data_IF_313239639168
#
_entry.id   IF_313239639168
#
_cell.length_a   1.000
_cell.length_b   1.000
_cell.length_c   1.000
_cell.angle_alpha   90.00
_cell.angle_beta   90.00
_cell.angle_gamma   90.00
#
_symmetry.space_group_name_H-M   'P 1'
#
loop_
_entity.id
_entity.type
_entity.pdbx_description
1 polymer ?
#
# COMPACT_ATOMS: atom_id res chain seq x y z
N UNK A 1 -59.81 -8.10 42.79
CA UNK A 1 -59.58 -7.30 41.53
C UNK A 1 -58.41 -7.19 41.89
N UNK A 2 -57.39 -8.03 40.89
CA UNK A 2 -55.55 -8.30 40.65
C UNK A 2 -54.80 -7.72 39.40
N UNK A 3 -54.56 -6.53 39.66
CA UNK A 3 -53.82 -6.02 38.09
C UNK A 3 -52.60 -6.68 38.10
N UNK A 4 -52.45 -7.97 37.07
CA UNK A 4 -51.37 -8.06 36.64
C UNK A 4 -50.42 -6.37 35.52
N UNK A 5 -49.43 -6.04 36.19
CA UNK A 5 -48.89 -5.44 35.18
C UNK A 5 -47.87 -6.59 34.53
N UNK A 6 -48.00 -6.21 33.23
CA UNK A 6 -47.12 -7.45 32.20
C UNK A 6 -46.04 -6.21 31.97
N UNK A 7 -44.92 -6.74 32.06
CA UNK A 7 -43.34 -6.03 32.00
C UNK A 7 -43.21 -6.39 30.47
N UNK A 8 -42.81 -5.34 29.30
CA UNK A 8 -43.14 -5.64 28.34
C UNK A 8 -41.01 -5.44 28.52
N UNK A 9 -40.43 -6.62 28.09
CA UNK A 9 -38.86 -6.50 28.09
C UNK A 9 -38.77 -5.78 26.23
N UNK A 10 -38.45 -4.63 26.41
CA UNK A 10 -37.71 -4.17 25.15
C UNK A 10 -36.30 -5.16 24.20
N UNK A 11 -36.17 -6.10 23.34
CA UNK A 11 -35.35 -6.14 23.18
C UNK A 11 -34.56 -5.38 21.87
N UNK A 12 -33.89 -4.76 22.00
CA UNK A 12 -32.65 -4.22 21.29
C UNK A 12 -31.71 -4.71 20.68
N UNK A 13 -32.86 -4.93 19.36
CA UNK A 13 -32.07 -5.69 18.50
C UNK A 13 -30.50 -4.80 17.86
N UNK A 14 -29.63 -4.79 18.44
CA UNK A 14 -28.27 -4.09 17.47
C UNK A 14 -28.22 -4.81 16.34
N UNK A 15 -28.35 -4.79 15.17
CA UNK A 15 -28.07 -5.64 13.98
C UNK A 15 -26.83 -4.29 13.44
N UNK A 16 -25.93 -5.47 14.36
CA UNK A 16 -24.56 -5.22 13.18
C UNK A 16 -24.30 -5.20 11.54
N UNK A 17 -24.89 -4.47 11.37
CA UNK A 17 -23.98 -4.34 9.90
C UNK A 17 -22.71 -4.85 9.54
N UNK A 18 -22.37 -6.27 9.24
CA UNK A 18 -21.45 -6.87 8.92
C UNK A 18 -21.54 -5.78 7.16
N UNK A 19 -20.83 -5.23 7.03
CA UNK A 19 -20.32 -4.76 5.42
C UNK A 19 -19.34 -6.30 5.34
N UNK A 20 -20.60 -6.46 4.24
CA UNK A 20 -19.81 -7.34 3.31
C UNK A 20 -19.20 -6.82 2.04
N UNK A 21 -18.45 -6.96 2.43
CA UNK A 21 -16.98 -6.51 1.26
C UNK A 21 -17.08 -7.60 0.81
N UNK A 22 -17.23 -7.41 -0.83
CA UNK A 22 -17.04 -8.66 -1.72
C UNK A 22 -15.74 -9.01 -1.60
N UNK A 23 -15.24 -10.03 -1.26
CA UNK A 23 -13.87 -10.84 -1.31
C UNK A 23 -13.01 -10.68 -2.58
N UNK A 24 -12.66 -9.54 -2.91
CA UNK A 24 -11.63 -9.86 -3.71
C UNK A 24 -10.20 -10.77 -3.47
N UNK A 25 -10.15 -11.71 -3.82
CA UNK A 25 -9.30 -13.25 -3.60
C UNK A 25 -7.94 -12.51 -2.99
N UNK A 26 -7.85 -12.59 -2.07
CA UNK A 26 -6.13 -12.09 -1.09
C UNK A 26 -5.35 -12.72 -2.14
N UNK A 27 -4.27 -11.91 -2.24
CA UNK A 27 -3.00 -12.33 -2.79
C UNK A 27 -2.22 -13.54 -2.49
N UNK A 28 -2.14 -14.39 -3.29
CA UNK A 28 -1.22 -15.37 -2.68
C UNK A 28 0.36 -15.44 -2.88
N UNK A 29 1.05 -14.95 -4.18
CA UNK A 29 2.29 -14.28 -4.42
C UNK A 29 3.03 -13.04 -4.32
N UNK A 30 4.28 -13.22 -3.48
CA UNK A 30 4.91 -11.99 -3.46
C UNK A 30 4.48 -10.98 -5.11
N UNK A 31 4.44 -11.81 -6.21
CA UNK A 31 3.79 -10.43 -7.10
C UNK A 31 2.22 -10.17 -7.03
N UNK A 32 1.51 -10.96 -6.71
CA UNK A 32 -0.16 -10.87 -6.59
C UNK A 32 0.25 -9.39 -5.20
N UNK A 33 0.84 -9.62 -4.21
CA UNK A 33 1.16 -8.58 -3.23
C UNK A 33 1.75 -7.00 -3.96
N UNK A 34 2.30 -7.17 -4.86
CA UNK A 34 3.15 -5.87 -5.23
C UNK A 34 2.38 -5.24 -6.33
N UNK A 35 1.20 -6.28 -6.88
CA UNK A 35 -0.09 -5.70 -7.75
C UNK A 35 -0.80 -5.43 -7.31
N UNK A 36 -1.57 -6.13 -6.19
CA UNK A 36 -2.29 -5.56 -5.02
C UNK A 36 -2.34 -4.38 -4.80
N UNK A 37 -1.33 -3.91 -3.75
CA UNK A 37 -1.07 -2.61 -3.51
C UNK A 37 -0.58 -1.62 -4.59
N UNK A 38 0.24 -1.88 -5.48
CA UNK A 38 0.19 -0.87 -6.17
C UNK A 38 -1.13 -0.50 -7.11
N UNK A 39 -1.69 -1.87 -7.96
CA UNK A 39 -2.49 -1.29 -8.49
C UNK A 39 -3.56 -2.41 -8.53
N UNK A 40 -4.47 -1.27 -7.35
CA UNK A 40 -5.64 -2.14 -6.61
C UNK A 40 -7.12 -2.55 -7.72
N UNK A 41 -7.39 -1.80 -8.51
CA UNK A 41 -8.32 -1.76 -9.49
C UNK A 41 -7.91 -2.71 -10.54
N UNK A 42 -6.35 -2.86 -11.16
CA UNK A 42 -5.69 -3.74 -12.16
C UNK A 42 -5.97 -5.32 -11.70
N UNK A 43 -5.60 -5.17 -10.37
CA UNK A 43 -5.83 -6.75 -9.62
C UNK A 43 -6.91 -7.69 -9.09
N UNK A 44 -7.87 -6.75 -9.13
CA UNK A 44 -9.24 -7.15 -8.51
C UNK A 44 -10.21 -7.38 -10.07
N UNK A 45 -10.16 -6.02 -11.35
CA UNK A 45 -10.22 -6.52 -12.03
C UNK A 45 -9.76 -7.54 -13.08
N UNK A 46 -8.92 -7.78 -12.92
CA UNK A 46 -7.98 -9.03 -13.46
C UNK A 46 -8.30 -10.45 -13.40
N UNK A 47 -8.62 -10.51 -11.77
CA UNK A 47 -9.00 -11.30 -11.01
C UNK A 47 -10.88 -11.74 -11.51
N UNK A 48 -11.79 -10.95 -11.91
CA UNK A 48 -13.21 -10.99 -12.08
C UNK A 48 -12.98 -11.29 -14.01
N UNK A 49 -12.67 -12.60 -13.89
CA UNK A 49 -13.04 -13.12 -15.20
C UNK A 49 -14.16 -12.70 -16.41
N UNK A 50 -15.30 -12.64 -15.86
CA UNK A 50 -16.34 -12.04 -16.73
C UNK A 50 -16.34 -10.93 -17.16
N UNK A 51 -15.63 -10.17 -16.60
CA UNK A 51 -16.00 -8.89 -16.76
C UNK A 51 -14.63 -8.23 -17.82
N UNK A 52 -13.49 -9.17 -17.28
CA UNK A 52 -12.37 -9.28 -18.16
C UNK A 52 -13.35 -9.73 -19.92
N UNK A 53 -13.37 -10.56 -19.76
CA UNK A 53 -13.76 -11.28 -21.19
C UNK A 53 -14.97 -9.97 -21.90
N UNK A 54 -15.75 -9.72 -21.21
CA UNK A 54 -16.41 -8.44 -21.63
C UNK A 54 -15.55 -7.12 -22.34
N UNK A 55 -14.80 -6.93 -21.60
CA UNK A 55 -13.88 -6.15 -21.77
C UNK A 55 -12.97 -6.57 -23.55
N UNK A 56 -12.40 -7.58 -22.90
CA UNK A 56 -11.83 -8.57 -24.47
C UNK A 56 -12.76 -8.38 -25.71
N UNK A 57 -13.71 -8.47 -25.45
CA UNK A 57 -14.86 -8.62 -26.81
C UNK A 57 -15.03 -7.08 -27.46
N UNK A 58 -14.17 -5.72 -26.63
CA UNK A 58 -14.19 -4.59 -27.38
C UNK A 58 -13.03 -4.59 -28.90
N UNK A 59 -13.68 -4.24 -29.78
CA UNK A 59 -12.75 -4.49 -30.73
C UNK A 59 -11.77 -2.90 -30.92
N UNK A 60 -11.88 -2.29 -30.33
CA UNK A 60 -10.60 -1.06 -30.07
C UNK A 60 -9.66 -1.61 -29.66
N UNK A 61 -9.84 -2.46 -28.28
CA UNK A 61 -9.25 -3.14 -27.47
C UNK A 61 -8.56 -4.07 -27.86
N UNK A 62 -9.16 -4.98 -28.79
CA UNK A 62 -8.54 -6.11 -29.45
C UNK A 62 -7.68 -5.69 -30.51
N UNK A 63 -7.60 -4.73 -31.09
CA UNK A 63 -6.76 -4.06 -31.96
C UNK A 63 -5.42 -3.46 -31.61
N UNK A 64 -5.89 -2.87 -30.20
CA UNK A 64 -5.14 -2.26 -29.72
C UNK A 64 -4.09 -3.70 -29.39
N UNK A 65 -4.46 -3.97 -28.55
CA UNK A 65 -3.73 -5.67 -27.53
C UNK A 65 -2.89 -6.17 -28.97
N UNK A 66 -3.40 -6.51 -30.28
CA UNK A 66 -2.31 -6.68 -31.14
C UNK A 66 -1.53 -5.88 -31.58
N UNK A 67 -1.67 -4.68 -31.59
CA UNK A 67 -0.30 -3.61 -32.26
C UNK A 67 0.28 -3.72 -30.93
N UNK A 68 0.35 -3.24 -29.96
CA UNK A 68 0.91 -3.97 -28.62
C UNK A 68 1.88 -4.85 -28.71
N UNK A 69 1.08 -6.28 -28.83
CA UNK A 69 2.06 -7.53 -28.70
C UNK A 69 2.94 -7.67 -29.81
N UNK A 70 2.99 -6.62 -31.36
CA UNK A 70 3.64 -6.68 -32.12
C UNK A 70 5.26 -5.69 -31.72
N UNK A 71 4.53 -4.55 -31.10
CA UNK A 71 5.45 -3.45 -30.65
C UNK A 71 6.24 -4.02 -29.83
N UNK A 72 5.75 -4.86 -28.63
CA UNK A 72 6.81 -5.57 -27.50
C UNK A 72 7.78 -6.48 -28.03
N UNK A 73 7.09 -7.22 -29.12
CA UNK A 73 7.99 -8.84 -29.81
C UNK A 73 8.78 -7.49 -30.65
N UNK A 74 8.83 -6.39 -31.49
CA UNK A 74 9.72 -5.42 -32.55
C UNK A 74 10.96 -5.29 -31.52
N UNK A 75 10.58 -5.01 -29.85
CA UNK A 75 11.44 -4.46 -28.80
C UNK A 75 13.04 -5.64 -29.00
N UNK A 76 12.99 -6.83 -29.56
CA UNK A 76 14.01 -7.58 -30.04
C UNK A 76 14.82 -6.87 -31.01
N UNK A 77 14.40 -5.96 -31.79
CA UNK A 77 15.53 -5.34 -32.27
C UNK A 77 16.07 -3.69 -32.04
N UNK A 78 15.39 -3.70 -31.27
CA UNK A 78 16.04 -2.47 -30.26
C UNK A 78 17.77 -2.57 -30.00
N UNK A 79 18.15 -1.27 -30.39
CA UNK A 79 19.77 -1.26 -30.18
C UNK A 79 20.07 -0.42 -29.01
N UNK A 80 18.80 0.17 -28.68
CA UNK A 80 19.24 1.52 -27.36
C UNK A 80 18.44 1.08 -26.40
N UNK A 81 18.92 1.13 -24.93
CA UNK A 81 18.26 1.31 -24.06
C UNK A 81 16.39 1.63 -24.07
N UNK A 82 16.43 3.07 -24.33
CA UNK A 82 15.50 4.20 -24.51
C UNK A 82 13.99 3.32 -25.21
N UNK A 83 15.02 2.86 -26.72
CA UNK A 83 13.88 1.80 -27.60
C UNK A 83 12.96 0.41 -26.42
N UNK A 84 14.05 0.07 -26.47
CA UNK A 84 13.66 -1.14 -25.67
C UNK A 84 12.26 -1.05 -24.56
N UNK A 85 12.74 0.22 -23.52
CA UNK A 85 11.87 0.33 -22.40
C UNK A 85 10.43 1.20 -22.72
N UNK A 86 10.71 1.79 -24.13
CA UNK A 86 9.42 2.43 -24.45
C UNK A 86 8.69 1.35 -25.25
N UNK A 87 8.97 0.04 -25.62
CA UNK A 87 8.09 -0.95 -25.54
C UNK A 87 7.70 -1.51 -24.33
N UNK A 88 8.21 -1.14 -23.50
CA UNK A 88 7.22 -2.07 -21.93
C UNK A 88 6.38 -1.40 -21.43
N UNK A 89 6.15 0.31 -22.13
CA UNK A 89 5.44 1.32 -21.03
C UNK A 89 3.91 1.52 -22.58
N UNK A 90 2.89 1.93 -21.82
CA UNK A 90 1.54 2.37 -22.02
C UNK A 90 1.99 3.82 -22.85
N UNK A 91 1.81 3.85 -23.87
CA UNK A 91 2.14 5.17 -25.01
C UNK A 91 0.43 5.79 -24.66
N UNK A 92 -0.29 6.91 -25.16
CA UNK A 92 -0.83 7.86 -24.97
C UNK A 92 -2.25 7.82 -25.65
N UNK A 93 -2.06 6.93 -26.68
CA UNK A 93 -3.26 6.24 -27.81
C UNK A 93 -3.22 5.14 -26.92
N UNK A 94 -2.71 4.16 -26.39
CA UNK A 94 -3.49 3.12 -25.64
C UNK A 94 -3.96 2.93 -24.47
N UNK A 95 -3.81 4.29 -23.55
CA UNK A 95 -4.17 4.67 -22.45
C UNK A 95 -5.44 5.64 -22.59
N UNK A 96 -5.77 6.15 -23.78
CA UNK A 96 -7.06 6.51 -24.12
C UNK A 96 -7.89 5.18 -24.76
N UNK A 97 -7.64 4.40 -25.72
CA UNK A 97 -8.28 3.43 -25.76
C UNK A 97 -8.65 2.59 -24.78
N UNK A 98 -8.22 2.35 -23.93
CA UNK A 98 -8.60 1.56 -22.39
C UNK A 98 -9.51 1.97 -21.85
N UNK A 99 -9.16 4.35 -21.22
CA UNK A 99 -10.25 4.89 -20.70
C UNK A 99 -11.61 4.37 -21.23
N UNK A 100 -11.73 4.61 -23.13
CA UNK A 100 -13.32 4.53 -23.41
C UNK A 100 -13.31 3.79 -23.61
N UNK A 101 -13.09 2.07 -23.32
CA UNK A 101 -13.82 1.00 -22.85
C UNK A 101 -14.03 0.98 -21.93
N UNK A 102 -13.60 1.36 -20.63
CA UNK A 102 -14.12 1.60 -19.73
C UNK A 102 -15.11 1.82 -19.59
N UNK A 103 -15.29 3.44 -19.77
CA UNK A 103 -16.26 4.07 -20.04
C UNK A 103 -17.26 3.42 -20.30
N UNK A 104 -17.30 3.07 -22.16
CA UNK A 104 -18.51 2.03 -22.54
C UNK A 104 -18.91 1.09 -21.70
N UNK A 105 -17.65 0.62 -20.86
CA UNK A 105 -18.42 -0.95 -19.98
C UNK A 105 -19.27 -0.45 -19.08
N UNK A 106 -18.38 0.62 -18.40
CA UNK A 106 -19.56 1.28 -16.95
C UNK A 106 -20.86 1.37 -17.61
N UNK A 107 -20.98 2.17 -18.96
CA UNK A 107 -22.50 2.16 -19.20
C UNK A 107 -23.10 1.01 -19.64
N UNK A 108 -22.73 0.03 -20.62
CA UNK A 108 -23.27 -0.96 -20.84
C UNK A 108 -23.43 -2.35 -20.18
N UNK A 109 -22.93 -2.06 -18.93
CA UNK A 109 -22.22 -3.63 -18.07
C UNK A 109 -23.17 -3.18 -16.56
N UNK A 110 -24.14 -3.54 -16.24
CA UNK A 110 -24.62 -3.39 -14.56
C UNK A 110 -24.18 -3.88 -13.65
N UNK A 111 -23.05 -5.03 -14.32
CA UNK A 111 -21.75 -6.31 -12.88
C UNK A 111 -20.74 -5.23 -13.01
N UNK A 112 -20.78 -4.44 -13.66
CA UNK A 112 -19.07 -3.56 -13.89
C UNK A 112 -19.45 -2.38 -13.01
N UNK A 113 -20.91 -1.42 -13.04
CA UNK A 113 -21.40 -0.78 -12.53
C UNK A 113 -21.05 -1.24 -10.66
N UNK A 114 -22.14 -2.43 -10.42
CA UNK A 114 -21.84 -2.84 -9.01
C UNK A 114 -20.32 -3.33 -8.95
N UNK A 115 -19.43 -4.16 -9.36
CA UNK A 115 -17.75 -4.28 -9.14
C UNK A 115 -17.58 -2.28 -8.70
N UNK A 116 -17.82 -1.84 -9.31
CA UNK A 116 -16.91 -0.67 -8.97
C UNK A 116 -17.08 0.22 -8.39
N UNK A 117 -18.80 0.05 -7.44
CA UNK A 117 -19.31 0.37 -6.33
C UNK A 117 -18.30 -0.51 -4.92
N UNK A 118 -18.99 -1.36 -5.70
CA UNK A 118 -18.75 -2.31 -4.14
C UNK A 118 -17.37 -2.93 -3.65
N UNK A 119 -16.73 -3.06 -4.68
CA UNK A 119 -15.65 -3.56 -4.60
C UNK A 119 -14.52 -2.23 -4.49
N UNK A 120 -14.32 -1.54 -5.48
CA UNK A 120 -13.33 -0.61 -5.88
C UNK A 120 -13.46 0.76 -5.29
N UNK A 121 -14.80 1.70 -5.04
CA UNK A 121 -15.07 2.68 -4.46
C UNK A 121 -15.01 2.95 -3.05
N UNK A 122 -15.65 1.39 -2.44
CA UNK A 122 -16.03 1.13 -0.80
C UNK A 122 -14.01 0.76 -0.21
N UNK A 123 -13.66 0.14 -1.26
CA UNK A 123 -11.99 0.30 -0.49
C UNK A 123 -11.02 1.52 -0.28
N UNK A 124 -11.70 2.58 -0.84
CA UNK A 124 -11.30 3.74 -0.35
C UNK A 124 -9.95 3.85 -1.06
N UNK A 125 -9.09 3.04 -1.80
CA UNK A 125 -7.85 3.01 -2.13
C UNK A 125 -7.48 4.15 -2.90
N UNK A 126 -8.56 4.75 -4.05
CA UNK A 126 -8.50 6.04 -4.69
C UNK A 126 -8.76 7.64 -4.16
N UNK A 127 -9.08 6.54 -3.05
CA UNK A 127 -10.11 8.49 -2.66
C UNK A 127 -11.17 8.42 -2.13
N UNK A 128 -12.02 9.40 -2.24
CA UNK A 128 -13.75 9.58 -2.08
C UNK A 128 -14.09 10.10 -3.35
N UNK A 129 -15.20 9.33 -3.46
CA UNK A 129 -16.16 10.16 -4.73
C UNK A 129 -16.78 11.47 -4.05
N UNK A 130 -16.42 12.46 -2.98
CA UNK A 130 -17.01 13.61 -2.35
C UNK A 130 -17.46 14.41 -3.82
N UNK A 131 -16.40 14.69 -4.90
CA UNK A 131 -16.68 15.46 -5.75
C UNK A 131 -16.49 15.08 -7.13
N UNK A 132 -16.34 14.07 -7.60
CA UNK A 132 -16.29 12.89 -8.68
C UNK A 132 -17.57 12.72 -9.10
N UNK A 133 -18.10 12.43 -10.07
CA UNK A 133 -18.88 10.86 -10.62
C UNK A 133 -18.31 10.13 -10.51
N UNK A 134 -19.37 9.06 -10.30
CA UNK A 134 -18.66 7.57 -11.00
C UNK A 134 -17.76 7.47 -12.29
N UNK A 135 -17.99 7.99 -13.05
CA UNK A 135 -17.06 7.75 -14.78
C UNK A 135 -16.31 8.88 -14.27
N UNK A 136 -15.89 9.82 -13.77
CA UNK A 136 -14.67 10.72 -13.46
C UNK A 136 -13.60 10.11 -12.56
N UNK A 137 -14.54 8.95 -11.71
CA UNK A 137 -13.15 8.42 -10.54
C UNK A 137 -12.73 7.36 -10.99
N UNK A 138 -13.85 5.99 -11.85
CA UNK A 138 -13.44 5.45 -12.87
C UNK A 138 -12.37 5.78 -13.74
N UNK A 139 -12.08 6.71 -14.48
CA UNK A 139 -11.18 7.74 -15.03
C UNK A 139 -9.96 7.72 -14.65
N UNK A 140 -9.85 8.39 -13.20
CA UNK A 140 -9.11 8.81 -12.30
C UNK A 140 -8.29 7.69 -11.95
N UNK A 141 -8.88 6.36 -11.47
CA UNK A 141 -8.45 5.34 -11.41
C UNK A 141 -7.45 4.51 -12.31
N UNK A 142 -8.15 4.29 -13.15
CA UNK A 142 -7.79 3.92 -14.85
C UNK A 142 -6.18 4.48 -14.97
N UNK A 143 -6.03 5.73 -15.05
CA UNK A 143 -5.00 6.43 -15.32
C UNK A 143 -3.98 6.35 -14.35
N UNK A 144 -4.52 6.46 -13.07
CA UNK A 144 -3.29 6.70 -12.07
C UNK A 144 -2.52 4.80 -11.97
N UNK A 145 -3.36 3.78 -12.44
CA UNK A 145 -2.92 2.29 -12.31
C UNK A 145 -1.75 2.43 -13.32
N UNK A 146 -2.13 2.95 -14.87
CA UNK A 146 -1.57 3.29 -15.94
C UNK A 146 -0.26 4.25 -16.03
N UNK A 147 -0.52 4.88 -15.18
CA UNK A 147 0.23 6.38 -15.12
C UNK A 147 1.54 5.07 -13.99
N UNK A 148 1.13 4.74 -13.21
CA UNK A 148 1.86 4.23 -11.65
C UNK A 148 2.82 2.79 -12.59
N UNK A 149 2.25 2.05 -13.53
CA UNK A 149 2.94 1.53 -14.55
C UNK A 149 4.37 1.72 -15.07
N UNK A 150 3.80 2.98 -15.92
CA UNK A 150 5.11 3.34 -16.30
C UNK A 150 5.67 4.07 -15.63
N UNK A 151 5.65 4.67 -14.09
CA UNK A 151 6.48 5.26 -13.54
C UNK A 151 7.65 4.22 -12.78
N UNK A 152 7.41 3.02 -12.48
CA UNK A 152 7.80 1.92 -11.92
C UNK A 152 8.99 2.21 -13.37
N UNK A 153 8.73 1.83 -14.63
CA UNK A 153 9.55 1.44 -15.69
C UNK A 153 10.34 2.37 -15.58
N UNK A 154 9.96 3.40 -15.89
CA UNK A 154 11.11 5.01 -15.60
C UNK A 154 11.92 5.12 -14.97
N UNK A 155 11.41 4.79 -13.69
CA UNK A 155 12.46 4.67 -12.13
C UNK A 155 12.87 3.42 -12.55
N UNK A 156 13.15 1.97 -12.39
CA UNK A 156 13.38 0.95 -12.54
C UNK A 156 13.95 0.23 -13.64
N UNK A 157 13.84 0.79 -14.85
CA UNK A 157 13.90 0.40 -16.19
C UNK A 157 14.69 1.53 -16.86
N UNK A 158 14.46 2.90 -16.58
CA UNK A 158 15.28 4.00 -17.67
C UNK A 158 15.97 4.44 -16.39
N UNK A 159 16.15 4.38 -15.28
CA UNK A 159 16.96 5.07 -14.32
C UNK A 159 16.61 6.58 -14.19
N UNK A 160 15.18 6.99 -14.31
CA UNK A 160 14.87 8.56 -13.80
C UNK A 160 15.00 8.31 -12.34
N UNK A 161 15.07 9.41 -12.12
CA UNK A 161 15.30 10.18 -10.74
C UNK A 161 13.92 10.03 -9.99
N UNK A 162 13.66 9.15 -8.73
CA UNK A 162 12.78 8.91 -7.67
C UNK A 162 12.58 10.61 -7.07
N UNK A 163 11.19 10.27 -6.09
CA UNK A 163 11.16 11.48 -5.72
C UNK A 163 12.29 11.43 -4.01
N UNK A 164 12.63 10.21 -4.12
CA UNK A 164 13.73 9.70 -2.72
C UNK A 164 14.92 8.99 -3.19
N UNK A 165 15.76 9.78 -4.05
CA UNK A 165 17.16 9.45 -5.05
C UNK A 165 17.73 8.30 -3.95
N UNK A 166 17.60 9.00 -2.54
CA UNK A 166 19.21 8.41 -2.04
C UNK A 166 18.55 6.93 -0.94
N UNK A 167 17.17 6.36 -1.44
CA UNK A 167 16.69 5.51 -0.36
C UNK A 167 16.02 4.70 -1.76
N UNK A 168 15.34 5.27 -2.95
CA UNK A 168 14.42 4.39 -4.13
C UNK A 168 14.73 4.51 -5.54
N UNK A 169 16.47 5.16 -5.54
CA UNK A 169 17.10 4.85 -6.92
C UNK A 169 17.31 3.32 -7.04
N UNK A 170 17.20 3.05 -8.70
CA UNK A 170 17.66 1.86 -9.31
C UNK A 170 18.86 1.49 -8.86
N UNK A 171 19.17 -0.38 -8.66
CA UNK A 171 20.22 -0.78 -8.31
C UNK A 171 21.15 -0.61 -9.38
N UNK A 172 21.05 -0.58 -10.72
CA UNK A 172 21.76 -1.02 -11.94
C UNK A 172 22.53 0.74 -12.61
N UNK A 173 23.58 0.88 -13.29
CA UNK A 173 24.08 1.64 -13.73
C UNK A 173 23.29 1.76 -15.33
N UNK A 174 22.77 2.34 -15.49
CA UNK A 174 21.78 2.20 -16.45
C UNK A 174 22.67 2.79 -17.95
N UNK A 175 24.00 3.13 -17.67
CA UNK A 175 24.86 3.31 -19.48
C UNK A 175 25.99 2.29 -19.32
N UNK A 176 25.71 1.53 -18.51
CA UNK A 176 26.88 0.13 -18.72
C UNK A 176 26.28 -0.87 -19.97
N UNK A 177 27.06 -1.04 -20.66
CA UNK A 177 26.66 -1.45 -22.28
C UNK A 177 26.09 -2.67 -21.90
N UNK A 178 26.27 -3.94 -20.73
CA UNK A 178 25.48 -5.00 -20.78
C UNK A 178 23.83 -4.80 -20.11
N UNK A 179 23.52 -3.01 -19.70
CA UNK A 179 22.20 -3.17 -19.27
C UNK A 179 21.57 -3.42 -20.21
N UNK A 180 21.40 -3.28 -21.12
CA UNK A 180 20.51 -3.44 -22.36
C UNK A 180 20.18 -5.21 -22.81
N UNK A 181 21.21 -5.85 -22.04
CA UNK A 181 21.36 -7.64 -22.61
C UNK A 181 20.28 -7.60 -21.00
N UNK A 182 20.19 -6.76 -19.80
CA UNK A 182 19.67 -7.12 -18.47
C UNK A 182 17.81 -6.98 -19.02
N UNK A 183 17.60 -6.07 -19.74
CA UNK A 183 16.58 -5.73 -20.42
C UNK A 183 16.06 -6.35 -21.30
N UNK A 184 16.56 -7.28 -22.22
CA UNK A 184 16.59 -8.09 -22.72
C UNK A 184 16.07 -9.72 -22.16
N UNK A 185 16.54 -9.81 -21.06
CA UNK A 185 16.09 -11.01 -20.46
C UNK A 185 14.82 -10.71 -19.88
N UNK A 186 14.69 -9.57 -19.25
CA UNK A 186 13.17 -8.74 -18.51
C UNK A 186 12.00 -8.85 -19.83
N UNK A 187 12.32 -8.53 -20.93
CA UNK A 187 11.04 -8.57 -21.86
C UNK A 187 10.89 -10.25 -22.32
N UNK A 188 12.05 -10.98 -22.88
CA UNK A 188 11.43 -12.63 -22.99
C UNK A 188 10.93 -13.29 -21.69
N UNK A 189 11.31 -13.03 -20.27
CA UNK A 189 10.52 -13.64 -19.52
C UNK A 189 9.33 -12.93 -19.25
N UNK A 190 9.12 -11.98 -19.60
CA UNK A 190 7.29 -11.46 -19.81
C UNK A 190 6.59 -11.85 -20.78
N UNK A 191 7.35 -12.09 -22.27
CA UNK A 191 6.84 -12.48 -22.99
C UNK A 191 6.45 -14.05 -23.00
N UNK A 192 7.42 -14.55 -22.02
CA UNK A 192 6.55 -15.84 -22.10
C UNK A 192 6.00 -16.54 -20.88
N UNK A 193 5.64 -15.13 -19.94
CA UNK A 193 4.31 -15.77 -19.24
C UNK A 193 3.31 -14.48 -19.72
N UNK A 194 2.93 -13.88 -20.97
CA UNK A 194 2.23 -13.57 -21.56
C UNK A 194 1.52 -14.09 -22.76
N UNK A 195 2.02 -15.09 -23.13
CA UNK A 195 1.56 -15.96 -24.44
C UNK A 195 0.25 -16.00 -24.20
N UNK A 196 -0.49 -15.85 -23.07
CA UNK A 196 -2.01 -16.22 -23.14
C UNK A 196 -2.63 -15.03 -23.51
N UNK A 197 -3.90 -15.22 -24.57
CA UNK A 197 -4.79 -14.06 -24.88
C UNK A 197 -5.34 -13.14 -23.73
N UNK A 198 -5.61 -13.72 -22.44
CA UNK A 198 -6.29 -13.73 -21.22
C UNK A 198 -5.77 -12.15 -20.74
N UNK A 199 -4.52 -11.59 -21.22
CA UNK A 199 -3.74 -10.58 -20.79
C UNK A 199 -4.01 -9.15 -20.97
N UNK A 200 -4.72 -8.60 -21.05
CA UNK A 200 -5.02 -6.77 -21.28
C UNK A 200 -3.83 -6.14 -20.56
N UNK A 201 -3.64 -6.37 -19.88
CA UNK A 201 -2.57 -5.33 -18.90
C UNK A 201 -1.03 -5.83 -18.70
N UNK A 202 -1.11 -7.34 -18.64
CA UNK A 202 -0.14 -7.98 -18.57
C UNK A 202 1.36 -7.72 -18.80
N UNK A 203 2.05 -7.27 -20.14
CA UNK A 203 2.75 -6.77 -20.81
C UNK A 203 3.72 -5.75 -20.08
N UNK A 204 2.79 -4.68 -19.51
CA UNK A 204 3.03 -3.58 -19.09
C UNK A 204 3.34 -4.15 -17.78
N UNK A 205 2.35 -4.73 -16.61
CA UNK A 205 2.44 -4.87 -15.52
C UNK A 205 3.18 -5.91 -15.21
N UNK A 206 3.66 -6.55 -15.50
CA UNK A 206 4.52 -7.22 -15.50
C UNK A 206 5.76 -7.18 -16.14
N UNK A 207 6.35 -6.00 -16.85
CA UNK A 207 7.79 -5.67 -17.40
C UNK A 207 7.90 -4.37 -15.67
N UNK A 208 6.61 -3.68 -15.20
CA UNK A 208 7.03 -3.02 -14.09
C UNK A 208 7.73 -3.76 -12.94
N UNK A 209 6.62 -5.07 -12.59
CA UNK A 209 7.14 -6.08 -11.59
C UNK A 209 8.26 -6.44 -11.74
N UNK A 210 8.52 -7.20 -12.73
CA UNK A 210 9.50 -8.27 -12.89
C UNK A 210 11.15 -6.55 -12.71
N UNK A 211 10.78 -5.16 -13.37
CA UNK A 211 11.84 -4.27 -13.04
C UNK A 211 11.70 -4.06 -11.15
N UNK A 212 10.98 -3.90 -10.45
CA UNK A 212 10.89 -4.29 -9.57
C UNK A 212 11.60 -5.64 -8.76
N UNK A 213 11.70 -6.60 -9.37
CA UNK A 213 12.20 -7.92 -8.28
C UNK A 213 13.70 -7.89 -9.13
N UNK A 214 13.90 -7.83 -10.23
CA UNK A 214 15.85 -7.38 -10.61
C UNK A 214 16.69 -6.53 -10.06
N UNK A 215 15.68 -5.82 -9.53
CA UNK A 215 16.11 -4.50 -8.65
C UNK A 215 16.29 -5.17 -7.05
N UNK A 216 15.77 -6.14 -6.62
CA UNK A 216 15.54 -6.24 -4.99
C UNK A 216 15.23 -5.70 -4.80
N UNK A 217 13.63 -5.39 -4.90
CA UNK A 217 12.63 -3.83 -4.61
C UNK A 217 11.33 -4.47 -4.40
N UNK A 218 10.84 -5.93 -3.73
CA UNK A 218 10.27 -6.37 -2.95
C UNK A 218 9.97 -5.39 -1.83
N UNK A 219 9.83 -4.41 -1.48
CA UNK A 219 9.52 -3.70 0.02
C UNK A 219 8.05 -3.96 -0.15
N UNK A 220 7.12 -3.35 -0.92
CA UNK A 220 5.99 -3.54 -0.95
C UNK A 220 5.33 -4.90 -0.26
N UNK A 221 5.76 -5.83 -0.74
CA UNK A 221 5.15 -7.25 -0.79
C UNK A 221 5.52 -7.96 0.36
N UNK A 222 6.96 -7.60 1.23
CA UNK A 222 7.48 -8.29 2.00
C UNK A 222 6.64 -8.82 3.27
N UNK A 223 6.99 -9.94 3.85
CA UNK A 223 6.23 -10.57 4.83
C UNK A 223 4.75 -10.72 4.42
N UNK A 224 4.18 -9.93 3.69
CA UNK A 224 3.02 -10.11 3.44
C UNK A 224 2.34 -11.94 3.27
N UNK A 225 0.81 -12.21 3.85
CA UNK A 225 0.42 -11.67 4.69
C UNK A 225 0.54 -11.44 5.83
N UNK A 226 0.60 -10.30 6.74
CA UNK A 226 1.17 -9.67 8.31
C UNK A 226 0.16 -10.13 9.03
N UNK A 227 -1.21 -10.29 8.76
CA UNK A 227 -1.78 -10.86 9.86
C UNK A 227 -1.78 -12.58 9.65
N UNK A 228 -0.93 -13.32 9.14
CA UNK A 228 -0.51 -14.76 9.08
C UNK A 228 0.96 -14.56 9.50
N UNK A 229 2.05 -13.44 9.31
CA UNK A 229 3.27 -13.84 9.85
C UNK A 229 3.44 -12.93 10.93
N UNK A 230 3.77 -11.57 10.20
CA UNK A 230 4.74 -11.14 11.97
C UNK A 230 3.62 -10.66 12.62
N UNK A 231 2.70 -10.01 12.33
CA UNK A 231 1.88 -9.51 13.06
C UNK A 231 0.45 -10.52 14.24
N UNK A 232 0.72 -11.56 13.60
CA UNK A 232 -0.35 -12.65 13.79
C UNK A 232 -1.08 -12.71 14.87
N UNK A 233 0.11 -12.61 16.24
CA UNK A 233 -0.23 -12.85 17.63
C UNK A 233 -0.80 -11.41 18.22
N UNK A 234 -0.39 -10.43 17.46
CA UNK A 234 -1.35 -9.33 18.08
C UNK A 234 -2.74 -8.87 17.30
N UNK A 235 -2.44 -9.10 15.89
CA UNK A 235 -4.00 -8.96 15.35
C UNK A 235 -4.97 -10.51 15.66
N UNK A 236 -4.77 -11.54 16.66
CA UNK A 236 -5.50 -11.95 17.08
C UNK A 236 -5.69 -11.49 18.35
N UNK A 237 -5.37 -10.94 19.05
CA UNK A 237 -5.28 -10.34 20.41
C UNK A 237 -6.52 -9.38 20.22
N UNK A 238 -6.45 -8.27 19.05
CA UNK A 238 -6.89 -7.47 18.94
C UNK A 238 -8.03 -7.68 18.82
N UNK A 239 -9.00 -8.62 18.44
CA UNK A 239 -10.48 -9.30 18.39
C UNK A 239 -10.76 -9.61 19.62
N UNK A 240 -10.12 -10.18 20.64
CA UNK A 240 -10.49 -9.87 21.65
C UNK A 240 -10.09 -8.93 23.21
N UNK A 241 -9.48 -7.56 22.84
CA UNK A 241 -9.38 -6.74 23.72
C UNK A 241 -10.31 -5.65 23.85
N UNK A 242 -10.17 -5.33 25.41
CA UNK A 242 -11.05 -4.33 25.66
C UNK A 242 -10.72 -3.04 25.41
N UNK A 243 -11.44 -2.22 24.42
CA UNK A 243 -10.16 -1.08 24.42
C UNK A 243 -10.86 0.24 25.17
N UNK A 244 -11.83 0.01 26.17
CA UNK A 244 -12.70 0.69 26.89
C UNK A 244 -11.58 0.79 28.21
N UNK A 245 -11.05 -0.28 28.48
CA UNK A 245 -9.56 0.15 29.85
C UNK A 245 -8.55 1.09 28.98
N UNK A 246 -8.26 1.74 28.42
CA UNK A 246 -7.44 2.41 28.04
C UNK A 246 -7.46 3.39 27.27
N UNK A 247 -6.62 4.66 27.75
CA UNK A 247 -6.81 5.82 27.67
C UNK A 247 -6.59 5.83 25.19
N UNK A 248 -5.83 5.20 25.09
CA UNK A 248 -5.64 5.58 24.22
C UNK A 248 -5.30 3.96 23.24
N UNK A 249 -5.93 3.99 21.41
CA UNK A 249 -5.98 2.65 21.32
C UNK A 249 -4.30 1.83 20.76
N UNK A 250 -3.73 2.37 20.46
CA UNK A 250 -1.85 2.31 20.27
C UNK A 250 -1.53 3.09 20.36
N UNK A 251 -0.02 2.92 20.47
CA UNK A 251 1.28 3.87 20.24
C UNK A 251 2.27 3.53 19.12
N UNK A 252 2.05 4.38 17.83
CA UNK A 252 2.86 4.55 17.00
C UNK A 252 4.32 5.33 17.61
N UNK A 253 5.58 4.31 17.08
CA UNK A 253 6.77 4.60 17.08
C UNK A 253 7.28 4.72 15.50
N UNK A 254 7.72 5.65 15.85
CA UNK A 254 8.74 5.66 14.10
C UNK A 254 10.04 6.00 14.12
N UNK A 255 10.58 4.58 13.30
CA UNK A 255 12.22 4.21 12.84
C UNK A 255 12.65 5.08 12.65
N UNK A 256 13.86 5.50 12.96
CA UNK A 256 15.50 6.13 13.12
C UNK A 256 16.43 5.12 12.66
N UNK A 257 15.89 4.20 11.68
CA UNK A 257 16.99 3.87 10.97
C UNK A 257 18.64 3.86 11.32
N UNK A 258 19.11 2.77 11.15
CA UNK A 258 20.76 2.71 11.48
C UNK A 258 21.59 3.15 10.75
N UNK A 259 22.67 4.11 10.68
CA UNK A 259 23.11 4.68 9.48
C UNK A 259 24.65 3.84 9.05
N UNK A 260 24.82 2.75 9.87
CA UNK A 260 25.89 1.71 9.44
C UNK A 260 25.25 0.60 8.97
N UNK A 261 25.71 0.06 7.65
CA UNK A 261 25.31 -0.86 7.34
C UNK A 261 25.95 -2.23 8.10
N UNK A 262 25.27 -3.11 8.42
CA UNK A 262 25.16 -4.41 9.28
C UNK A 262 24.72 -4.01 10.45
N UNK A 263 24.40 -3.11 10.83
CA UNK A 263 23.59 -2.31 12.00
C UNK A 263 22.21 -3.06 12.20
N UNK A 264 21.87 -3.87 12.97
CA UNK A 264 20.24 -4.29 13.26
C UNK A 264 18.89 -3.13 13.43
N UNK A 265 19.78 -2.29 14.56
CA UNK A 265 18.52 -1.64 14.88
C UNK A 265 19.83 -0.40 15.78
N UNK A 266 18.91 0.87 14.92
CA UNK A 266 20.16 2.09 15.85
C UNK A 266 19.53 2.30 17.13
N UNK A 267 20.95 3.19 17.17
CA UNK A 267 20.69 3.46 19.46
C UNK A 267 19.59 4.13 19.32
N UNK A 268 18.83 5.69 18.53
CA UNK A 268 17.46 6.27 18.51
C UNK A 268 16.57 4.81 18.75
N UNK A 269 16.12 3.76 17.38
CA UNK A 269 15.39 2.62 17.63
C UNK A 269 15.34 2.32 19.18
N UNK A 270 15.82 1.46 19.54
CA UNK A 270 15.92 1.19 21.02
C UNK A 270 15.97 2.03 22.40
N UNK A 271 15.97 3.43 22.31
CA UNK A 271 15.49 4.78 23.24
C UNK A 271 14.13 5.04 23.00
N UNK A 272 13.39 4.47 21.54
CA UNK A 272 11.95 4.78 21.02
C UNK A 272 11.24 3.54 21.71
N UNK A 273 12.62 2.61 21.25
CA UNK A 273 11.14 1.11 22.07
C UNK A 273 11.34 1.36 23.59
N UNK A 274 12.04 1.64 24.34
CA UNK A 274 12.02 1.90 25.75
C UNK A 274 11.23 3.12 26.05
N UNK A 275 10.78 3.83 25.32
CA UNK A 275 9.57 4.75 25.36
C UNK A 275 8.21 4.31 25.37
N UNK A 276 8.12 3.39 24.64
CA UNK A 276 6.87 2.52 24.47
C UNK A 276 6.51 1.37 25.56
N UNK A 277 7.54 0.86 25.82
CA UNK A 277 7.66 -0.06 26.84
C UNK A 277 7.00 0.85 27.90
N UNK A 278 7.39 2.01 28.54
CA UNK A 278 6.79 2.77 29.66
C UNK A 278 5.64 3.18 29.62
N UNK A 279 5.27 3.37 28.35
CA UNK A 279 3.64 3.53 27.33
C UNK A 279 2.39 2.36 27.83
N UNK A 280 3.44 1.49 27.72
CA UNK A 280 2.57 0.11 27.78
C UNK A 280 2.33 -0.35 29.43
N UNK A 281 3.36 -0.25 30.09
CA UNK A 281 3.52 -0.57 31.76
C UNK A 281 2.61 0.05 32.37
N UNK A 282 2.51 1.59 31.83
CA UNK A 282 1.62 2.65 32.68
C UNK A 282 0.11 2.20 32.44
N UNK A 283 -0.46 1.20 31.64
CA UNK A 283 -1.81 0.99 30.61
C UNK A 283 -2.41 2.12 30.24
N UNK A 284 -1.31 2.57 29.54
CA UNK A 284 -1.91 3.95 28.78
C UNK A 284 -2.44 3.18 27.21
N UNK A 285 -1.92 2.25 26.86
CA UNK A 285 -1.99 1.59 25.39
C UNK A 285 -2.26 0.13 25.43
N UNK A 286 -3.10 -0.89 24.69
CA UNK A 286 -2.95 -2.37 24.97
C UNK A 286 -1.90 -2.74 23.60
N UNK A 287 -1.52 -1.53 22.54
CA UNK A 287 -0.34 -2.48 21.68
C UNK A 287 0.00 -0.93 21.05
N UNK A 288 1.31 -1.51 20.80
CA UNK A 288 2.47 -1.14 20.30
C UNK A 288 2.43 -0.93 19.03
N UNK A 289 2.39 0.10 17.66
CA UNK A 289 3.23 -0.08 15.94
C UNK A 289 4.50 0.07 15.90
N UNK A 290 4.93 -0.49 15.64
CA UNK A 290 6.28 -0.06 15.40
C UNK A 290 6.44 0.11 13.50
N UNK A 291 6.55 1.42 12.87
CA UNK A 291 6.61 1.05 11.39
C UNK A 291 8.28 1.75 11.14
N UNK A 292 8.72 1.15 10.22
CA UNK A 292 10.20 1.00 9.33
C UNK A 292 10.42 0.31 8.60
N UNK A 293 10.78 0.56 7.57
CA UNK A 293 11.03 -0.29 6.08
C UNK A 293 12.50 -0.58 6.47
N UNK A 294 12.84 -1.80 5.23
CA UNK A 294 14.30 -1.69 4.83
C UNK A 294 14.78 -0.25 3.87
N UNK A 295 15.31 0.67 4.81
CA UNK A 295 15.29 2.01 3.99
C UNK A 295 16.74 2.05 4.31
N UNK A 296 17.24 2.49 5.39
CA UNK A 296 18.72 2.92 6.02
C UNK A 296 19.71 1.61 6.33
N UNK A 297 20.87 1.60 6.00
CA UNK A 297 21.46 2.32 4.64
C UNK A 297 21.05 1.92 3.32
N UNK A 298 20.89 2.66 2.43
CA UNK A 298 20.38 2.01 1.14
C UNK A 298 20.61 0.75 0.61
N UNK A 299 19.88 -0.44 0.39
CA UNK A 299 20.22 -1.65 0.20
C UNK A 299 20.28 -2.20 1.04
N UNK A 300 20.27 -1.86 2.69
CA UNK A 300 20.09 -3.11 4.26
C UNK A 300 19.39 -4.22 3.72
N UNK A 301 20.09 -5.26 4.68
CA UNK A 301 19.02 -6.17 4.35
C UNK A 301 18.29 -6.45 5.86
N UNK A 302 18.10 -5.72 6.31
CA UNK A 302 17.26 -5.43 7.69
C UNK A 302 16.20 -4.30 8.04
N UNK A 303 14.88 -5.00 8.09
CA UNK A 303 13.63 -4.01 8.43
C UNK A 303 13.63 -3.47 9.36
N UNK A 304 13.69 -2.40 9.57
CA UNK A 304 13.74 -1.31 10.63
C UNK A 304 12.75 -2.11 11.78
N UNK A 305 11.67 -2.28 11.59
CA UNK A 305 10.52 -2.22 12.06
C UNK A 305 10.94 -4.14 12.53
N UNK A 306 10.96 -4.76 12.18
CA UNK A 306 11.16 -6.52 12.81
C UNK A 306 12.14 -6.23 13.98
N UNK A 307 13.09 -5.73 13.50
CA UNK A 307 14.64 -5.56 14.27
C UNK A 307 14.22 -5.08 15.90
N UNK A 308 13.22 -3.61 15.49
CA UNK A 308 13.04 -3.27 16.78
C UNK A 308 11.90 -4.22 17.41
N UNK A 309 10.99 -4.34 16.80
CA UNK A 309 10.12 -5.82 17.33
C UNK A 309 11.38 -6.71 18.54
N UNK A 310 12.22 -7.40 17.56
CA UNK A 310 12.96 -8.54 18.53
C UNK A 310 13.43 -8.27 19.68
N UNK A 311 13.86 -6.42 19.31
CA UNK A 311 14.67 -5.81 20.29
C UNK A 311 13.63 -5.46 21.87
N UNK A 312 12.33 -5.29 21.55
CA UNK A 312 11.34 -5.45 22.14
C UNK A 312 10.83 -6.33 23.11
N UNK A 313 10.68 -7.83 22.01
CA UNK A 313 10.86 -9.12 22.79
C UNK A 313 11.56 -9.63 23.70
N UNK A 314 12.95 -9.76 23.13
CA UNK A 314 13.75 -10.22 23.62
C UNK A 314 14.63 -9.84 24.57
N UNK A 315 14.79 -8.49 24.25
CA UNK A 315 15.24 -7.51 25.26
C UNK A 315 14.63 -6.68 26.34
N UNK A 316 13.63 -6.47 26.18
CA UNK A 316 12.49 -5.31 26.84
C UNK A 316 11.30 -6.31 27.50
N UNK A 317 11.31 -7.50 26.54
CA UNK A 317 10.35 -8.26 28.16
C UNK A 317 8.64 -8.09 27.35
N UNK A 318 7.94 -7.21 26.39
CA UNK A 318 7.16 -6.41 25.65
C UNK A 318 6.64 -8.35 25.17
N UNK A 319 5.27 -8.82 25.10
CA UNK A 319 4.86 -9.78 24.65
C UNK A 319 4.72 -9.86 23.10
N UNK A 320 4.57 -10.24 22.30
CA UNK A 320 4.71 -10.55 20.88
C UNK A 320 3.11 -10.17 20.28
N UNK A 321 2.45 -10.62 21.14
CA UNK A 321 0.93 -10.13 20.96
C UNK A 321 0.17 -8.90 21.58
N UNK A 322 1.48 -8.12 22.11
CA UNK A 322 1.35 -6.42 22.12
C UNK A 322 1.77 -5.54 20.97
N UNK A 323 2.66 -6.29 19.72
CA UNK A 323 3.90 -5.50 19.05
C UNK A 323 2.78 -5.85 17.68
N UNK A 324 2.78 -4.42 17.09
CA UNK A 324 2.46 -4.71 15.52
C UNK A 324 3.67 -3.75 14.92
N UNK A 325 3.88 -4.61 13.88
CA UNK A 325 5.10 -4.06 12.61
C UNK A 325 4.53 -3.33 11.43
N UNK A 326 4.74 -1.99 10.87
CA UNK A 326 4.52 -1.72 9.48
C UNK A 326 5.96 -2.09 8.97
N UNK A 327 6.75 -2.89 8.02
CA UNK A 327 7.50 -2.94 7.61
C UNK A 327 7.98 -2.46 6.14
N UNK A 328 6.96 -1.18 6.00
CA UNK A 328 6.95 -0.68 4.28
C UNK A 328 7.17 0.59 4.18
N UNK A 329 7.27 1.13 6.09
CA UNK A 329 7.31 3.09 5.59
C UNK A 329 8.82 3.21 5.03
N UNK A 330 8.64 4.18 4.47
CA UNK A 330 10.09 4.56 3.95
C UNK A 330 10.41 5.87 4.35
N UNK A 331 9.56 7.03 5.10
CA UNK A 331 9.83 8.43 5.35
C UNK A 331 8.61 8.73 6.31
N UNK A 332 8.39 10.06 7.52
CA UNK A 332 7.66 10.29 8.28
C UNK A 332 5.87 10.55 7.62
N UNK A 333 5.98 10.00 6.53
CA UNK A 333 4.60 10.42 6.36
C UNK A 333 4.13 9.58 6.08
N UNK A 334 4.84 8.45 5.29
CA UNK A 334 4.36 6.70 4.91
C UNK A 334 4.12 6.16 5.97
N UNK A 335 5.21 6.50 7.77
CA UNK A 335 5.09 5.34 8.69
C UNK A 335 3.17 6.11 9.51
N UNK A 336 3.06 7.43 9.46
CA UNK A 336 1.90 7.83 9.75
C UNK A 336 0.61 7.03 9.36
N UNK A 337 0.64 6.91 7.54
CA UNK A 337 -0.18 6.66 6.36
C UNK A 337 -0.56 5.16 7.05
N UNK A 338 0.33 4.51 6.90
CA UNK A 338 0.46 2.79 7.05
C UNK A 338 0.21 2.48 8.44
N UNK A 339 0.19 3.21 9.42
CA UNK A 339 0.05 3.07 10.90
C UNK A 339 -1.76 3.17 10.75
N UNK A 340 -2.42 4.12 10.17
CA UNK A 340 -3.63 4.08 9.99
C UNK A 340 -3.92 3.48 9.18
N UNK A 341 -3.73 2.59 7.88
CA UNK A 341 -3.74 1.60 7.38
C UNK A 341 -4.11 0.35 8.42
N UNK A 342 -2.83 0.32 9.02
CA UNK A 342 -3.47 -1.15 9.93
C UNK A 342 -4.53 -0.81 10.98
N UNK A 343 -4.76 0.38 11.71
CA UNK A 343 -5.72 0.37 12.54
C UNK A 343 -7.18 0.26 11.68
N UNK A 344 -7.03 1.15 10.93
CA UNK A 344 -8.54 1.03 9.95
C UNK A 344 -9.32 -0.90 9.61
N UNK A 345 -7.75 -1.53 9.27
CA UNK A 345 -7.57 -3.03 8.65
C UNK A 345 -8.42 -3.66 9.52
N UNK A 346 -7.31 -3.66 10.57
CA UNK A 346 -7.04 -4.56 12.28
C UNK A 346 -8.54 -4.52 12.62
N UNK A 347 -9.32 -3.57 12.87
CA UNK A 347 -10.15 -3.71 13.88
C UNK A 347 -10.61 -3.04 14.77
N UNK A 348 -9.27 -1.73 15.07
CA UNK A 348 -9.31 -1.17 16.29
C UNK A 348 -10.94 0.33 16.24
N UNK A 349 -10.85 0.48 17.15
CA UNK A 349 -11.74 1.35 17.35
C UNK A 349 -11.67 2.56 16.03
N UNK A 350 -12.42 3.66 15.48
CA UNK A 350 -12.30 4.48 14.62
C UNK A 350 -12.38 5.57 15.71
N UNK A 351 -12.86 5.87 16.59
CA UNK A 351 -12.84 7.06 16.97
C UNK A 351 -12.37 7.16 17.91
N UNK A 352 -11.70 6.42 18.52
CA UNK A 352 -10.63 6.03 19.44
C UNK A 352 -9.37 6.97 19.29
N UNK A 353 -8.33 8.16 19.98
CA UNK A 353 -7.44 8.36 19.44
C UNK A 353 -6.13 7.15 19.78
N UNK A 354 -5.13 7.69 19.11
CA UNK A 354 -3.75 6.99 19.52
C UNK A 354 -2.72 7.75 19.45
N UNK A 355 -1.33 6.97 19.43
CA UNK A 355 -0.44 8.22 20.43
C UNK A 355 0.81 7.96 19.37
N UNK A 356 1.54 8.89 18.60
CA UNK A 356 2.80 8.83 18.09
C UNK A 356 3.79 9.59 19.10
N UNK A 357 4.80 8.35 18.94
CA UNK A 357 6.11 8.72 19.82
C UNK A 357 7.47 8.84 18.57
N UNK A 358 8.09 9.68 18.91
CA UNK A 358 9.63 10.01 18.44
C UNK A 358 10.53 11.04 19.27
N UNK A 359 11.50 11.35 18.92
CA UNK A 359 12.30 13.05 19.23
C UNK A 359 11.23 14.09 19.00
N UNK A 360 11.63 15.12 20.05
CA UNK A 360 11.07 16.20 19.67
C UNK A 360 11.01 16.95 18.67
N UNK A 361 12.24 17.16 17.58
CA UNK A 361 12.04 17.24 16.65
C UNK A 361 11.28 16.90 15.57
N UNK A 362 10.98 15.88 15.85
CA UNK A 362 10.34 14.61 14.74
C UNK A 362 8.75 14.74 15.38
N UNK A 363 8.43 14.84 16.51
CA UNK A 363 6.95 15.19 16.95
C UNK A 363 6.98 16.79 16.69
N UNK A 364 7.59 17.64 16.36
CA UNK A 364 7.54 19.29 15.99
C UNK A 364 7.10 19.23 14.50
N UNK A 365 8.01 18.60 13.53
CA UNK A 365 7.51 18.05 12.55
C UNK A 365 6.23 17.47 11.83
N UNK A 366 6.00 16.16 12.65
CA UNK A 366 4.56 16.22 12.52
C UNK A 366 3.32 16.84 12.73
N UNK A 367 3.28 17.77 14.25
CA UNK A 367 2.24 18.86 14.72
C UNK A 367 2.50 19.38 13.42
N UNK A 368 3.57 20.17 12.99
CA UNK A 368 3.09 21.27 12.10
C UNK A 368 3.69 21.67 10.52
N UNK A 369 4.33 20.67 10.45
CA UNK A 369 4.69 20.71 8.58
C UNK A 369 4.64 19.57 7.98
N UNK A 370 4.20 18.28 8.58
CA UNK A 370 3.93 17.28 7.91
C UNK A 370 2.42 17.18 6.87
N UNK A 371 1.54 17.96 7.43
CA UNK A 371 0.25 18.50 6.73
C UNK A 371 0.28 18.79 5.08
N UNK A 372 1.45 19.59 5.19
CA UNK A 372 1.89 20.08 3.80
C UNK A 372 2.72 19.06 2.77
N UNK A 373 3.33 18.13 3.50
CA UNK A 373 4.24 17.23 2.95
C UNK A 373 2.90 16.31 2.01
N UNK A 374 2.09 15.72 3.01
CA UNK A 374 0.71 14.83 2.98
C UNK A 374 -0.13 15.30 1.98
N UNK A 375 -0.08 16.46 2.10
CA UNK A 375 -1.25 17.04 0.84
C UNK A 375 -0.54 17.03 -0.72
N UNK A 376 0.92 17.29 -0.46
CA UNK A 376 1.78 17.31 -1.82
C UNK A 376 1.73 15.91 -2.22
N UNK A 377 1.89 15.23 -1.25
CA UNK A 377 2.27 13.49 -1.92
C UNK A 377 0.28 13.04 -2.35
N UNK A 378 -0.19 13.02 -1.61
CA UNK A 378 -1.76 12.35 -1.50
C UNK A 378 -2.64 13.44 -1.93
N UNK A 379 -2.37 14.52 -2.44
CA UNK A 379 -3.49 15.35 -2.13
C UNK A 379 -4.16 15.75 -1.09
N UNK A 380 -4.30 15.14 -0.15
CA UNK A 380 -5.26 15.18 1.66
C UNK A 380 -4.24 14.59 2.29
N UNK A 381 -4.51 14.70 3.14
CA UNK A 381 -3.76 14.71 4.81
C UNK A 381 -4.88 13.12 5.17
N UNK A 382 -4.22 12.29 5.62
CA UNK A 382 -4.11 10.56 5.91
C UNK A 382 -4.89 10.93 7.59
N UNK A 383 -4.66 11.54 8.39
CA UNK A 383 -4.84 11.93 9.63
C UNK A 383 -4.89 13.03 10.37
N UNK A 384 -6.06 12.78 11.63
CA UNK A 384 -5.72 14.10 12.77
C UNK A 384 -5.29 14.30 13.40
N UNK A 385 -4.51 15.25 14.17
CA UNK A 385 -4.03 15.68 14.95
C UNK A 385 -4.20 16.11 15.85
N UNK A 386 -4.33 15.54 17.36
CA UNK A 386 -4.91 15.88 18.43
C UNK A 386 -3.98 16.69 19.46
N UNK A 387 -3.95 16.74 20.82
CA UNK A 387 -3.31 16.79 21.83
C UNK A 387 -1.96 16.48 22.09
N UNK A 388 -1.05 17.94 21.71
CA UNK A 388 0.37 17.19 22.42
C UNK A 388 0.41 16.54 23.74
N UNK A 389 0.63 15.39 24.08
CA UNK A 389 1.31 14.79 25.45
C UNK A 389 2.51 15.44 26.43
N UNK A 390 3.45 15.67 25.54
CA UNK A 390 4.63 15.45 25.94
C UNK A 390 5.70 16.20 24.94
N UNK A 391 6.94 16.72 24.61
CA UNK A 391 7.85 17.19 24.14
C UNK A 391 8.09 15.20 22.86
N UNK A 392 7.47 14.55 23.46
CA UNK A 392 7.64 13.27 22.65
C UNK A 392 6.49 11.92 22.38
N UNK A 393 6.00 12.84 22.54
CA UNK A 393 4.47 12.11 22.42
C UNK A 393 3.07 13.37 21.90
N UNK A 394 2.11 12.96 21.26
CA UNK A 394 1.26 13.63 20.53
C UNK A 394 -0.21 12.34 20.32
N UNK A 395 -1.03 13.26 20.56
CA UNK A 395 -2.32 12.39 19.92
C UNK A 395 -2.47 12.33 18.39
N UNK A 396 -2.81 11.46 17.70
CA UNK A 396 -3.10 10.82 16.06
C UNK A 396 -4.45 10.36 16.12
N UNK A 397 -5.25 10.42 14.90
CA UNK A 397 -6.02 8.84 14.60
C UNK A 397 -6.29 9.39 12.38
N UNK A 398 -6.15 8.01 12.33
CA UNK A 398 -6.47 7.95 11.11
C UNK A 398 -7.20 8.30 10.36
N UNK A 399 -7.76 9.11 9.12
CA UNK A 399 -8.90 9.04 8.53
C UNK A 399 -8.64 8.28 7.66
N UNK A 400 -10.12 7.49 6.62
CA UNK A 400 -9.91 6.80 5.25
C UNK A 400 -8.89 6.80 4.43
N UNK A 401 -8.63 8.33 4.35
CA UNK A 401 -7.41 8.70 3.26
C UNK A 401 -5.66 8.21 3.29
N UNK A 402 -5.76 7.51 4.74
CA UNK A 402 -4.76 6.71 4.80
C UNK A 402 -4.47 5.20 3.63
N UNK A 403 -6.05 5.25 3.37
CA UNK A 403 -5.98 3.70 2.63
C UNK A 403 -5.59 4.11 1.44
N UNK A 404 -5.31 5.35 0.61
CA UNK A 404 -5.49 6.15 -0.51
C UNK A 404 -3.74 5.45 -0.93
N UNK A 405 -3.85 4.60 -2.51
CA UNK A 405 -2.66 4.55 -3.07
C UNK A 405 -1.77 5.50 -3.64
N UNK A 406 -0.46 5.81 -3.25
CA UNK A 406 0.58 7.06 -4.38
C UNK A 406 1.13 6.33 -5.06
N UNK A 407 1.09 6.24 -6.48
CA UNK A 407 1.33 5.48 -7.26
C UNK A 407 2.47 6.22 -8.09
N UNK A 408 3.16 6.91 -7.35
CA UNK A 408 4.63 7.54 -7.29
C UNK A 408 5.59 6.99 -6.24
N UNK A 409 5.59 6.24 -5.14
CA UNK A 409 6.38 5.59 -4.54
C UNK A 409 5.77 3.59 -4.21
N UNK A 410 6.11 3.13 -5.59
CA UNK A 410 5.68 1.67 -5.61
C UNK A 410 6.44 0.94 -4.24
N UNK A 411 7.31 1.24 -3.45
CA UNK A 411 7.82 0.64 -2.51
C UNK A 411 7.01 0.76 -1.23
N UNK A 412 6.15 1.44 -1.19
CA UNK A 412 5.05 1.98 -0.23
C UNK A 412 4.06 2.52 -0.91
N UNK A 413 3.31 2.16 -1.66
CA UNK A 413 2.32 2.82 -2.07
C UNK A 413 1.14 3.11 -1.30
#
# INVERSE_FOLDING_TARGET
MILKVLKINAFTVTAAIQLVTAQVNQPQTPQDWEIYKNYYFTYAFGKNTPLLKDLQQDQFVKAMLNDRNKRFTDGNNCQTTDCLINTFKWNEREISTLDQAFQKLYDQNKNFRSFLEKDIIASHQYGSLKTLTPKQYLQKLILQDLAGMNHVIDIYGAGKKPDYPDIDSISFNVKDKNYIELLRNVQLDVAADTNEPSAYINQTLFSAVRLLEVNERWDAAQLEPLTATENKAAYDKIKTTDFSKYPYSSLLILGAGPQIYGQKISPLGMLRSRQALRAYQKGLIPFIIVSGGRVHPYKTQYIEAVEMKHYMVETLGIPASAILIDPFARHTTTNVRNTGRLLLNYGFPKDKWALVSSSKSHIDYVERAMDKRSRKELGTVPYLIGKRISDLMLEYRPTEDALIINPNEPLDP
#
